data_IF_535730750078
#
_entry.id   IF_535730750078
#
_cell.length_a   1.000
_cell.length_b   1.000
_cell.length_c   1.000
_cell.angle_alpha   90.00
_cell.angle_beta   90.00
_cell.angle_gamma   90.00
#
_symmetry.space_group_name_H-M   'P 1'
#
loop_
_entity.id
_entity.type
_entity.pdbx_description
1 polymer ?
#
# COMPACT_ATOMS: atom_id res chain seq x y z
N UNK A 1 -10.54 -6.86 -15.77
CA UNK A 1 -8.98 -7.95 -15.66
C UNK A 1 -9.18 -8.83 -14.10
N UNK A 2 -9.25 -7.94 -13.29
CA UNK A 2 -9.18 -8.52 -12.05
C UNK A 2 -10.63 -8.77 -11.19
N UNK A 3 -11.46 -8.49 -11.82
CA UNK A 3 -12.67 -9.56 -11.19
C UNK A 3 -12.23 -10.73 -11.99
N UNK A 4 -11.78 -11.24 -13.11
CA UNK A 4 -11.34 -12.49 -13.73
C UNK A 4 -10.97 -13.05 -13.01
N UNK A 5 -9.84 -12.67 -12.05
CA UNK A 5 -8.85 -13.07 -11.70
C UNK A 5 -9.32 -13.95 -10.17
N UNK A 6 -10.57 -13.28 -9.87
CA UNK A 6 -11.20 -14.18 -8.87
C UNK A 6 -12.59 -14.51 -9.21
N UNK A 7 -13.63 -14.32 -10.47
CA UNK A 7 -14.33 -14.74 -11.01
C UNK A 7 -14.48 -16.09 -11.24
N UNK A 8 -15.55 -16.54 -12.16
CA UNK A 8 -15.66 -17.82 -12.47
C UNK A 8 -14.93 -17.58 -13.81
N UNK A 9 -14.06 -18.48 -14.69
CA UNK A 9 -13.70 -18.59 -15.96
C UNK A 9 -13.78 -20.04 -16.44
N UNK A 10 -14.36 -20.72 -16.06
CA UNK A 10 -14.81 -21.80 -16.81
C UNK A 10 -15.84 -21.57 -18.12
N UNK A 11 -16.28 -22.41 -18.67
CA UNK A 11 -17.48 -23.08 -20.02
C UNK A 11 -18.29 -22.97 -19.16
N UNK A 12 -19.67 -22.41 -19.31
CA UNK A 12 -21.07 -22.83 -19.19
C UNK A 12 -21.61 -23.66 -20.54
N UNK A 13 -21.86 -24.41 -19.91
CA UNK A 13 -22.31 -25.57 -21.40
C UNK A 13 -24.07 -25.59 -21.13
N UNK A 14 -24.72 -25.96 -21.98
CA UNK A 14 -26.14 -25.97 -21.97
C UNK A 14 -26.42 -27.15 -21.35
N UNK A 15 -26.06 -27.95 -20.59
CA UNK A 15 -26.85 -28.87 -19.91
C UNK A 15 -26.51 -28.40 -17.91
N UNK A 16 -25.99 -26.91 -18.34
CA UNK A 16 -25.51 -26.51 -17.04
C UNK A 16 -27.00 -26.35 -15.86
N UNK A 17 -28.12 -26.53 -16.29
CA UNK A 17 -29.41 -26.67 -15.63
C UNK A 17 -29.44 -28.37 -15.22
N UNK A 18 -28.80 -29.03 -15.15
CA UNK A 18 -28.86 -30.32 -14.74
C UNK A 18 -27.38 -31.07 -14.37
N UNK A 19 -26.88 -30.38 -14.29
CA UNK A 19 -25.31 -30.82 -13.89
C UNK A 19 -25.28 -29.76 -13.00
N UNK A 20 -25.55 -30.57 -11.63
CA UNK A 20 -25.66 -30.05 -10.64
C UNK A 20 -24.82 -30.12 -9.45
N UNK A 21 -23.37 -29.42 -9.45
CA UNK A 21 -22.81 -29.29 -8.47
C UNK A 21 -23.58 -28.72 -7.39
N UNK A 22 -25.04 -28.54 -7.30
CA UNK A 22 -25.76 -27.58 -6.71
C UNK A 22 -26.46 -26.32 -6.93
N UNK A 23 -25.69 -26.25 -8.28
CA UNK A 23 -25.85 -24.80 -9.12
C UNK A 23 -24.48 -23.82 -8.39
N UNK A 24 -23.43 -24.62 -8.31
CA UNK A 24 -22.60 -24.08 -7.73
C UNK A 24 -21.68 -23.00 -8.60
N UNK A 25 -21.57 -23.75 -10.11
CA UNK A 25 -20.59 -23.27 -11.03
C UNK A 25 -21.35 -21.89 -11.70
N UNK A 26 -23.22 -21.77 -11.89
CA UNK A 26 -23.91 -21.04 -12.88
C UNK A 26 -24.11 -19.60 -11.60
N UNK A 27 -23.95 -20.21 -10.16
CA UNK A 27 -23.84 -19.26 -9.00
C UNK A 27 -22.73 -18.23 -8.95
N UNK A 28 -21.75 -19.02 -9.49
CA UNK A 28 -20.03 -18.56 -9.24
C UNK A 28 -20.41 -17.51 -10.67
N UNK A 29 -20.43 -18.19 -11.86
CA UNK A 29 -20.58 -17.38 -13.40
C UNK A 29 -21.80 -15.99 -12.85
N UNK A 30 -22.96 -16.55 -12.46
CA UNK A 30 -23.99 -15.11 -12.21
C UNK A 30 -22.75 -14.18 -11.41
N UNK A 31 -22.61 -14.23 -10.52
CA UNK A 31 -21.82 -13.34 -8.97
C UNK A 31 -20.67 -12.95 -10.06
N UNK A 32 -20.06 -13.32 -10.93
CA UNK A 32 -19.00 -12.75 -11.86
C UNK A 32 -19.31 -11.70 -13.06
N UNK A 33 -21.15 -11.62 -13.45
CA UNK A 33 -21.05 -11.13 -14.33
C UNK A 33 -21.84 -10.14 -14.09
N UNK A 34 -22.70 -9.83 -12.51
CA UNK A 34 -22.93 -9.25 -11.54
C UNK A 34 -21.94 -8.28 -11.93
N UNK A 35 -20.10 -8.39 -11.27
CA UNK A 35 -19.32 -7.23 -10.51
C UNK A 35 -19.03 -6.55 -12.05
N UNK A 36 -18.95 -7.58 -13.03
CA UNK A 36 -18.41 -7.03 -14.47
C UNK A 36 -19.82 -5.71 -14.46
N UNK A 37 -20.86 -5.95 -14.78
CA UNK A 37 -21.89 -5.26 -15.00
C UNK A 37 -21.82 -4.12 -13.67
N UNK A 38 -21.96 -3.68 -12.72
CA UNK A 38 -21.46 -3.12 -11.79
C UNK A 38 -20.87 -1.87 -12.41
N UNK A 39 -18.98 -2.73 -12.89
CA UNK A 39 -17.79 -1.71 -12.99
C UNK A 39 -18.34 -0.76 -14.37
N UNK A 40 -19.18 -1.50 -15.30
CA UNK A 40 -19.73 -1.10 -16.83
C UNK A 40 -20.94 -0.14 -16.51
N UNK A 41 -21.38 -0.02 -15.41
CA UNK A 41 -22.48 0.69 -15.35
C UNK A 41 -22.11 1.87 -14.29
N UNK A 42 -20.57 2.10 -13.41
CA UNK A 42 -19.93 2.98 -12.92
C UNK A 42 -20.42 2.64 -10.97
N UNK A 43 -21.66 1.32 -10.92
CA UNK A 43 -21.63 1.14 -9.47
C UNK A 43 -20.66 0.57 -8.89
N UNK A 44 -19.13 0.85 -9.21
CA UNK A 44 -17.67 0.30 -8.77
C UNK A 44 -17.07 1.87 -9.12
N UNK A 45 -16.41 1.92 -7.56
CA UNK A 45 -15.03 3.25 -7.92
C UNK A 45 -13.86 2.57 -8.51
N UNK A 46 -12.92 3.34 -8.26
CA UNK A 46 -11.29 2.94 -8.69
C UNK A 46 -10.99 1.92 -7.79
N UNK A 47 -11.30 2.00 -6.27
CA UNK A 47 -10.93 1.22 -5.67
C UNK A 47 -11.78 0.18 -5.23
N UNK A 48 -12.73 -0.17 -6.09
CA UNK A 48 -14.03 -1.61 -6.30
C UNK A 48 -15.01 -0.96 -4.79
N UNK A 49 -15.09 0.12 -4.50
CA UNK A 49 -16.04 0.29 -3.33
C UNK A 49 -17.10 0.53 -3.97
N UNK A 50 -18.66 -0.22 -3.75
CA UNK A 50 -19.91 -0.18 -3.80
C UNK A 50 -20.09 1.59 -4.07
N UNK A 51 -20.71 2.00 -5.33
CA UNK A 51 -21.37 3.64 -5.27
C UNK A 51 -22.49 3.61 -5.63
N UNK A 52 -23.21 4.45 -5.60
CA UNK A 52 -24.85 4.70 -5.90
C UNK A 52 -24.41 5.57 -7.14
N UNK A 53 -25.47 5.30 -8.11
CA UNK A 53 -25.57 5.50 -9.49
C UNK A 53 -26.81 6.35 -9.23
N UNK A 54 -27.34 6.57 -8.39
CA UNK A 54 -28.89 7.40 -8.70
C UNK A 54 -29.63 6.60 -9.18
N UNK A 55 -29.56 4.93 -10.10
CA UNK A 55 -30.23 4.99 -11.20
C UNK A 55 -31.28 3.70 -10.52
N UNK A 56 -32.67 3.74 -10.95
CA UNK A 56 -33.64 2.84 -10.40
C UNK A 56 -33.12 1.21 -10.66
N UNK A 57 -32.05 1.26 -11.99
CA UNK A 57 -31.54 -0.16 -11.96
C UNK A 57 -30.31 -0.64 -11.80
N UNK A 58 -30.06 -0.35 -10.48
CA UNK A 58 -28.79 -1.29 -9.93
C UNK A 58 -28.81 -2.57 -10.11
N UNK A 59 -27.59 -2.78 -10.56
CA UNK A 59 -27.48 -4.05 -11.05
C UNK A 59 -27.79 -5.52 -10.10
N UNK A 60 -27.96 -5.43 -8.36
CA UNK A 60 -28.39 -6.32 -8.03
C UNK A 60 -29.83 -6.46 -7.75
N UNK A 61 -30.78 -5.21 -8.18
CA UNK A 61 -32.03 -5.53 -7.75
C UNK A 61 -32.71 -6.37 -9.29
N UNK A 62 -31.57 -6.72 -10.14
CA UNK A 62 -32.24 -7.41 -11.53
C UNK A 62 -32.43 -9.00 -10.60
N UNK A 63 -31.97 -9.35 -9.90
CA UNK A 63 -31.85 -10.42 -8.98
C UNK A 63 -32.83 -10.51 -8.24
N UNK A 64 -34.06 -10.92 -8.10
CA UNK A 64 -35.10 -11.80 -7.30
C UNK A 64 -34.44 -12.30 -6.20
N UNK A 65 -34.37 -11.97 -4.92
CA UNK A 65 -34.06 -12.55 -3.66
C UNK A 65 -34.62 -14.27 -3.28
N UNK A 66 -35.89 -14.31 -4.02
CA UNK A 66 -36.67 -15.40 -3.99
C UNK A 66 -36.05 -16.06 -5.23
N UNK A 67 -34.88 -16.23 -5.53
CA UNK A 67 -34.01 -17.39 -6.63
C UNK A 67 -33.54 -18.64 -6.01
N UNK A 68 -33.26 -19.66 -6.09
CA UNK A 68 -33.17 -20.55 -5.42
C UNK A 68 -31.83 -20.73 -5.15
N UNK A 69 -30.94 -19.98 -6.07
CA UNK A 69 -29.33 -19.43 -5.86
C UNK A 69 -28.87 -18.37 -5.50
N UNK A 70 -29.86 -17.48 -4.90
CA UNK A 70 -29.51 -16.27 -4.29
C UNK A 70 -28.53 -15.90 -3.31
N UNK A 71 -28.52 -17.16 -2.44
CA UNK A 71 -27.40 -16.77 -1.19
C UNK A 71 -26.32 -16.97 -1.65
N UNK A 72 -26.07 -18.25 -2.64
CA UNK A 72 -24.92 -18.77 -2.72
C UNK A 72 -24.30 -17.77 -4.06
N UNK A 73 -25.60 -16.54 -4.79
CA UNK A 73 -24.83 -16.01 -5.60
C UNK A 73 -24.10 -15.12 -4.93
N UNK A 74 -24.83 -14.17 -3.66
CA UNK A 74 -24.75 -13.75 -2.69
C UNK A 74 -23.01 -13.86 -2.16
N UNK A 75 -23.01 -14.92 -1.71
CA UNK A 75 -21.45 -15.40 -1.27
C UNK A 75 -20.48 -15.50 -2.20
N UNK A 76 -20.83 -16.06 -3.37
CA UNK A 76 -19.79 -15.41 -4.04
C UNK A 76 -19.37 -13.63 -4.71
N UNK A 77 -20.44 -13.49 -4.75
CA UNK A 77 -20.39 -11.63 -5.26
C UNK A 77 -19.48 -11.19 -3.89
N UNK A 78 -19.85 -11.09 -2.83
CA UNK A 78 -19.00 -10.88 -1.88
C UNK A 78 -17.68 -11.21 -1.35
N UNK A 79 -17.40 -12.48 -1.59
CA UNK A 79 -16.11 -13.20 -1.78
C UNK A 79 -15.41 -12.48 -2.96
N UNK A 80 -15.75 -12.57 -3.85
CA UNK A 80 -14.67 -11.67 -4.99
C UNK A 80 -15.00 -9.97 -5.38
N UNK A 81 -15.93 -9.59 -4.93
CA UNK A 81 -15.88 -8.12 -4.79
C UNK A 81 -14.48 -7.96 -3.27
N UNK A 82 -14.56 -8.41 -2.47
CA UNK A 82 -13.60 -8.81 -1.38
C UNK A 82 -12.13 -8.70 -1.75
N UNK A 83 -12.28 -9.67 -2.49
CA UNK A 83 -11.16 -9.92 -3.75
C UNK A 83 -10.23 -8.88 -4.22
N UNK A 84 -11.39 -8.49 -4.53
CA UNK A 84 -10.87 -7.45 -5.92
C UNK A 84 -10.00 -6.19 -5.30
N UNK A 85 -11.13 -5.89 -4.12
CA UNK A 85 -10.55 -5.03 -3.16
C UNK A 85 -9.39 -5.08 -2.34
N UNK A 86 -9.29 -5.76 -1.83
CA UNK A 86 -7.56 -6.35 -1.77
C UNK A 86 -6.55 -6.79 -2.66
N UNK A 87 -6.95 -6.69 -3.76
CA UNK A 87 -5.94 -7.09 -4.61
C UNK A 87 -4.91 -5.71 -5.01
N UNK A 88 -5.35 -4.39 -5.03
CA UNK A 88 -4.28 -3.48 -4.92
C UNK A 88 -4.42 -2.60 -3.57
N UNK A 89 -4.86 -2.71 -2.51
CA UNK A 89 -4.89 -2.56 -1.36
C UNK A 89 -3.35 -2.52 -0.78
N UNK A 90 -2.89 -0.91 -0.36
CA UNK A 90 -1.85 -1.18 0.25
C UNK A 90 -1.67 -1.03 1.58
N UNK A 91 -0.57 -1.51 2.37
CA UNK A 91 -0.32 -1.16 4.14
C UNK A 91 -0.89 0.20 4.37
N UNK A 92 -1.71 0.39 5.62
CA UNK A 92 -2.30 1.86 5.88
C UNK A 92 -0.74 3.00 5.85
N UNK A 93 0.20 2.72 6.14
CA UNK A 93 1.26 3.43 6.05
C UNK A 93 2.13 3.89 4.38
N UNK A 94 1.57 3.07 3.56
CA UNK A 94 2.35 3.64 1.92
C UNK A 94 1.51 3.98 1.37
N UNK A 95 1.63 4.97 0.28
CA UNK A 95 1.07 5.17 -0.67
C UNK A 95 1.25 5.35 -2.11
N UNK A 96 0.72 5.31 -3.11
CA UNK A 96 0.61 4.87 -4.51
C UNK A 96 1.77 5.27 -5.05
N UNK A 97 2.09 6.74 -4.73
CA UNK A 97 3.29 7.46 -5.43
C UNK A 97 4.61 7.62 -4.64
N UNK A 98 6.16 7.39 -5.13
CA UNK A 98 7.03 7.98 -4.32
C UNK A 98 6.56 9.90 -3.71
N UNK A 99 5.59 10.70 -4.88
CA UNK A 99 6.09 11.87 -4.46
C UNK A 99 4.96 12.30 -3.39
N UNK A 100 4.17 11.51 -2.70
CA UNK A 100 3.08 11.33 -2.04
C UNK A 100 3.44 10.62 -0.92
N UNK A 101 4.31 10.44 -1.14
CA UNK A 101 4.99 8.83 0.07
C UNK A 101 5.09 9.91 1.52
N UNK A 102 4.64 9.53 2.41
CA UNK A 102 4.58 9.88 4.09
C UNK A 102 6.01 9.55 4.27
N UNK A 103 6.50 10.90 5.21
CA UNK A 103 7.47 11.03 6.29
C UNK A 103 7.93 9.92 7.02
N UNK A 104 8.38 9.43 7.57
CA UNK A 104 8.49 8.36 8.87
C UNK A 104 9.73 8.61 8.96
N UNK A 105 9.58 8.82 10.62
CA UNK A 105 10.83 8.83 11.39
C UNK A 105 11.31 7.62 12.51
N UNK A 106 12.57 7.49 11.98
CA UNK A 106 13.15 6.69 13.25
C UNK A 106 13.85 7.26 13.71
N UNK A 107 13.67 6.92 15.26
CA UNK A 107 13.57 7.34 15.86
C UNK A 107 15.55 6.42 16.66
N UNK A 108 16.54 6.90 17.29
CA UNK A 108 17.51 6.18 18.25
C UNK A 108 17.12 5.44 19.13
N UNK A 109 17.70 4.44 19.75
CA UNK A 109 17.49 3.25 20.32
C UNK A 109 18.83 3.03 21.50
N UNK A 110 19.62 3.83 21.34
CA UNK A 110 20.86 3.71 21.71
C UNK A 110 21.87 2.69 20.95
N UNK A 111 21.49 2.21 20.07
CA UNK A 111 22.09 0.92 19.06
C UNK A 111 21.79 1.50 17.57
N UNK A 112 20.83 1.51 17.46
CA UNK A 112 20.69 1.77 16.32
C UNK A 112 19.03 2.84 16.16
N UNK A 113 18.79 3.17 14.23
CA UNK A 113 17.92 3.72 14.26
C UNK A 113 16.77 2.79 14.02
N UNK A 114 15.80 2.62 14.42
CA UNK A 114 14.29 2.15 14.21
C UNK A 114 12.73 2.58 14.24
N UNK A 115 11.80 2.19 13.59
CA UNK A 115 10.65 2.65 13.70
C UNK A 115 10.03 1.10 13.45
N UNK A 116 8.88 0.81 14.30
CA UNK A 116 7.74 -0.15 14.07
C UNK A 116 6.29 0.45 13.51
N UNK A 117 5.68 0.16 12.46
CA UNK A 117 4.95 0.38 11.65
C UNK A 117 4.02 -0.78 12.12
N UNK A 118 2.76 -0.23 12.37
CA UNK A 118 1.31 -1.11 12.18
C UNK A 118 0.32 -0.77 10.91
N UNK A 119 0.33 -1.95 10.36
CA UNK A 119 -0.72 -2.15 9.31
C UNK A 119 -2.40 -2.50 9.95
N UNK A 120 -3.35 -0.86 9.19
CA UNK A 120 -4.55 -1.00 10.33
C UNK A 120 -4.94 -2.00 8.68
N UNK A 121 -4.71 -1.75 7.54
CA UNK A 121 -5.24 -2.55 6.64
C UNK A 121 -5.18 -4.18 6.47
N UNK A 122 -4.78 -4.65 7.30
CA UNK A 122 -4.08 -6.17 7.41
C UNK A 122 -3.90 -6.68 5.92
N UNK A 123 -2.70 -6.13 5.25
CA UNK A 123 -2.38 -6.96 3.94
C UNK A 123 -0.76 -6.55 3.69
N UNK A 124 -0.26 -6.62 4.55
CA UNK A 124 1.38 -6.36 5.02
C UNK A 124 2.05 -7.36 4.28
N UNK A 125 1.72 -8.59 5.11
CA UNK A 125 2.28 -10.24 4.55
C UNK A 125 2.78 -9.81 3.09
N UNK A 126 1.38 -9.69 2.12
CA UNK A 126 2.48 -9.92 0.82
C UNK A 126 2.85 -8.80 0.06
N UNK A 127 3.76 -8.33 0.77
CA UNK A 127 4.44 -7.19 0.40
C UNK A 127 6.03 -7.49 0.86
N UNK A 128 6.90 -6.82 0.10
CA UNK A 128 8.51 -7.24 -0.01
C UNK A 128 8.48 -5.51 0.00
N UNK A 129 9.60 -5.22 0.83
CA UNK A 129 10.06 -4.13 1.18
C UNK A 129 11.96 -3.69 0.70
N UNK A 130 12.00 -2.87 0.16
CA UNK A 130 13.05 -2.32 -0.54
C UNK A 130 13.99 -1.15 -0.51
N UNK A 131 15.45 -1.20 -0.47
CA UNK A 131 15.75 0.14 0.03
C UNK A 131 16.69 0.30 -1.29
N UNK A 132 17.46 1.83 -1.54
CA UNK A 132 18.46 1.61 -2.52
C UNK A 132 19.56 1.83 -1.42
N UNK A 133 19.45 1.92 0.05
CA UNK A 133 20.70 1.98 1.18
C UNK A 133 20.21 0.40 1.62
N UNK A 134 21.97 -0.14 1.60
CA UNK A 134 21.65 -1.64 1.91
C UNK A 134 22.11 -2.00 3.37
N UNK A 135 22.16 -0.36 3.82
CA UNK A 135 21.83 -0.42 5.62
C UNK A 135 20.74 -0.59 6.26
N UNK A 136 20.12 -0.60 5.34
CA UNK A 136 18.58 -0.32 5.73
C UNK A 136 17.47 -1.61 5.71
N UNK A 137 17.55 -2.22 6.74
CA UNK A 137 16.71 -4.06 7.03
C UNK A 137 15.17 -3.50 7.10
N UNK A 138 14.44 -4.56 6.92
CA UNK A 138 12.87 -4.55 6.85
C UNK A 138 12.99 -6.37 7.63
N UNK A 139 11.90 -5.90 8.62
CA UNK A 139 10.94 -7.12 9.36
C UNK A 139 10.01 -7.25 9.55
N UNK A 140 8.89 -8.34 9.02
CA UNK A 140 7.45 -8.26 9.18
C UNK A 140 7.03 -9.32 9.84
N UNK A 141 6.27 -8.88 10.79
CA UNK A 141 5.63 -10.16 11.52
C UNK A 141 4.13 -9.46 11.55
N UNK A 142 3.65 -10.56 11.51
CA UNK A 142 2.10 -9.96 11.56
C UNK A 142 1.23 -8.98 10.47
N UNK A 143 0.96 -7.78 11.04
CA UNK A 143 0.88 -6.67 10.43
C UNK A 143 1.68 -5.88 10.97
N UNK A 144 2.77 -5.71 11.68
CA UNK A 144 4.10 -4.81 11.95
C UNK A 144 4.80 -5.12 10.88
N UNK A 145 5.72 -3.58 10.35
CA UNK A 145 6.57 -3.36 9.84
C UNK A 145 7.53 -2.96 10.62
N UNK A 146 9.01 -3.95 10.96
CA UNK A 146 10.25 -3.16 12.00
C UNK A 146 11.05 -2.69 11.05
N UNK A 147 11.77 -1.36 10.59
CA UNK A 147 12.39 -0.96 9.79
C UNK A 147 13.84 -0.61 10.70
N UNK A 148 15.08 -1.19 9.92
CA UNK A 148 16.21 -0.83 11.44
C UNK A 148 17.40 -0.76 10.16
N UNK A 149 18.50 0.59 11.03
CA UNK A 149 19.33 1.01 10.44
C UNK A 149 21.01 0.88 11.44
N UNK A 150 21.69 0.52 11.41
CA UNK A 150 22.94 0.65 11.96
C UNK A 150 23.82 2.21 12.08
N UNK A 151 22.99 2.74 10.82
CA UNK A 151 23.62 4.00 10.80
C UNK A 151 22.41 5.17 10.09
N UNK A 152 22.33 6.33 10.14
CA UNK A 152 21.58 7.34 9.88
C UNK A 152 21.64 7.28 8.65
N UNK A 153 19.97 6.53 7.71
CA UNK A 153 20.14 6.75 6.47
C UNK A 153 20.16 8.08 5.82
N UNK A 154 20.04 8.27 4.33
CA UNK A 154 19.84 9.75 4.08
C UNK A 154 18.52 10.08 4.30
N UNK A 155 18.40 11.74 4.42
CA UNK A 155 17.53 12.14 4.68
C UNK A 155 16.30 11.91 3.77
N UNK A 156 14.88 11.85 3.77
CA UNK A 156 14.17 11.59 2.79
C UNK A 156 14.25 10.45 1.52
N UNK A 157 14.96 9.42 2.36
CA UNK A 157 15.32 7.89 1.64
C UNK A 157 13.59 7.11 1.15
N UNK A 158 13.58 7.16 -0.42
CA UNK A 158 12.59 6.39 -0.55
C UNK A 158 12.41 4.75 -0.06
N UNK A 159 11.35 4.20 0.45
CA UNK A 159 11.68 2.69 0.39
C UNK A 159 10.45 2.28 -0.45
N UNK A 160 10.62 1.57 -0.87
CA UNK A 160 9.47 0.86 -1.92
C UNK A 160 9.51 -0.96 -1.09
N UNK A 161 7.38 -0.80 -1.35
CA UNK A 161 7.06 -2.18 -1.05
C UNK A 161 6.55 -2.36 -2.17
N UNK A 162 6.76 -3.47 -2.53
CA UNK A 162 5.97 -4.44 -4.01
C UNK A 162 5.34 -5.36 -3.16
N UNK A 163 4.58 -5.83 -3.70
CA UNK A 163 3.44 -7.26 -3.74
C UNK A 163 3.35 -7.92 -5.18
N UNK A 164 3.86 -8.92 -5.68
CA UNK A 164 3.29 -9.78 -6.76
C UNK A 164 2.22 -9.95 -6.87
N UNK A 165 1.15 -9.53 -7.89
CA UNK A 165 -0.21 -9.67 -8.41
C UNK A 165 -0.40 -9.92 -9.79
N UNK A 166 -0.99 -10.67 -10.23
CA UNK A 166 -1.39 -11.17 -11.41
C UNK A 166 -2.78 -10.71 -11.51
N UNK A 167 -3.07 -10.49 -13.00
CA UNK A 167 -4.58 -10.16 -12.89
C UNK A 167 -4.66 -11.12 -14.42
N UNK A 168 -6.17 -10.85 -15.03
CA UNK A 168 -6.25 -12.01 -16.27
C UNK A 168 -6.24 -10.47 -17.02
N UNK A 169 -5.65 -10.81 -18.84
CA UNK A 169 -6.21 -10.27 -19.93
C UNK A 169 -7.83 -10.13 -20.09
N UNK A 170 -8.04 -9.09 -20.34
CA UNK A 170 -9.73 -9.08 -20.79
C UNK A 170 -9.31 -8.96 -22.57
N UNK A 171 -10.47 -9.13 -23.46
CA UNK A 171 -10.60 -9.31 -24.89
C UNK A 171 -12.15 -8.76 -24.88
N UNK A 172 -12.33 -7.71 -25.30
CA UNK A 172 -13.79 -6.86 -25.83
C UNK A 172 -13.92 -7.38 -27.10
N UNK A 173 -15.48 -8.02 -27.26
CA UNK A 173 -15.78 -8.32 -28.71
C UNK A 173 -17.27 -7.21 -28.84
N UNK A 174 -17.00 -6.30 -29.64
CA UNK A 174 -17.86 -5.03 -29.96
C UNK A 174 -18.23 -5.15 -31.26
N UNK A 175 -19.91 -4.68 -31.74
CA UNK A 175 -20.29 -4.60 -33.21
C UNK A 175 -19.73 -2.94 -33.49
N UNK A 176 -19.05 -2.13 -32.35
CA UNK A 176 -18.73 -0.90 -32.69
C UNK A 176 -20.20 0.07 -32.57
N UNK A 177 -21.61 -0.46 -32.47
CA UNK A 177 -22.46 0.55 -32.55
C UNK A 177 -22.66 0.52 -30.66
N UNK A 178 -23.38 1.82 -30.24
CA UNK A 178 -23.55 1.99 -29.45
C UNK A 178 -24.64 2.49 -28.70
N UNK A 179 -25.11 2.06 -28.03
CA UNK A 179 -26.46 2.83 -27.40
C UNK A 179 -27.69 2.21 -27.17
N UNK A 180 -28.99 2.07 -27.05
CA UNK A 180 -30.10 1.41 -26.74
C UNK A 180 -30.90 0.86 -28.10
N UNK A 181 -30.40 1.94 -29.51
CA UNK A 181 -31.12 1.33 -30.79
C UNK A 181 -30.77 0.52 -31.60
N UNK A 182 -29.94 -0.57 -31.44
CA UNK A 182 -28.86 -1.20 -32.59
C UNK A 182 -27.69 -1.57 -31.73
N UNK A 183 -27.19 -3.05 -32.73
CA UNK A 183 -26.22 -3.75 -32.29
C UNK A 183 -26.07 -4.78 -31.52
N UNK A 184 -25.11 -5.60 -31.69
CA UNK A 184 -25.38 -7.10 -30.66
C UNK A 184 -24.66 -6.82 -29.61
N UNK A 185 -25.21 -7.29 -28.16
CA UNK A 185 -24.69 -7.06 -26.99
C UNK A 185 -23.04 -7.38 -26.73
N UNK A 186 -22.13 -6.23 -26.32
CA UNK A 186 -21.27 -6.70 -26.30
C UNK A 186 -20.54 -7.55 -25.40
N UNK A 187 -19.59 -8.37 -25.22
CA UNK A 187 -19.23 -9.39 -24.93
C UNK A 187 -17.61 -9.35 -24.52
N UNK A 188 -17.30 -9.75 -23.30
CA UNK A 188 -15.89 -9.46 -22.62
C UNK A 188 -15.29 -10.97 -22.61
N UNK A 189 -14.24 -11.26 -22.81
CA UNK A 189 -14.07 -12.51 -22.31
C UNK A 189 -12.20 -12.50 -21.59
N UNK A 190 -12.05 -13.53 -20.76
CA UNK A 190 -10.59 -12.87 -20.23
C UNK A 190 -9.66 -13.79 -21.20
N UNK A 191 -8.45 -13.58 -21.45
CA UNK A 191 -7.54 -13.85 -22.13
C UNK A 191 -6.21 -14.35 -20.95
N UNK A 192 -4.52 -14.08 -21.46
CA UNK A 192 -3.61 -14.82 -20.48
C UNK A 192 -3.75 -14.37 -19.21
N UNK A 193 -2.81 -14.68 -18.04
CA UNK A 193 -2.72 -14.01 -16.87
C UNK A 193 -1.34 -13.07 -17.24
N UNK A 194 -1.60 -11.51 -16.76
CA UNK A 194 -0.56 -11.02 -16.82
C UNK A 194 -0.13 -10.37 -15.36
N UNK A 195 0.72 -9.91 -15.28
CA UNK A 195 1.30 -9.34 -14.27
C UNK A 195 0.83 -8.01 -14.40
N UNK A 196 0.77 -7.69 -12.60
CA UNK A 196 -0.14 -6.51 -11.87
C UNK A 196 0.01 -6.19 -10.68
N UNK A 197 1.50 -5.98 -10.66
CA UNK A 197 2.41 -5.65 -9.48
C UNK A 197 1.58 -4.20 -9.12
N UNK A 198 1.81 -4.80 -7.31
CA UNK A 198 1.27 -3.47 -6.91
C UNK A 198 1.96 -2.69 -5.94
N UNK A 199 2.53 -1.95 -5.99
CA UNK A 199 3.77 -0.79 -5.46
C UNK A 199 3.07 0.46 -4.34
N UNK A 200 3.86 0.72 -3.06
CA UNK A 200 3.80 1.47 -2.77
C UNK A 200 5.01 2.05 -2.04
N UNK A 201 4.92 3.23 -1.36
CA UNK A 201 6.36 4.11 -0.92
C UNK A 201 6.08 4.72 0.67
N UNK A 202 6.77 4.41 1.23
CA UNK A 202 7.19 5.53 2.38
C UNK A 202 8.63 6.36 1.99
N UNK A 203 8.47 7.19 3.03
CA UNK A 203 10.14 7.96 3.20
C UNK A 203 10.20 8.07 4.66
N UNK A 204 12.06 7.88 4.52
CA UNK A 204 12.44 8.29 5.74
C UNK A 204 13.10 9.44 6.38
N UNK A 205 13.30 9.61 7.59
CA UNK A 205 13.23 10.75 7.72
C UNK A 205 14.25 10.46 9.16
N UNK A 206 15.21 11.19 9.56
CA UNK A 206 16.11 11.36 11.14
C UNK A 206 15.88 12.21 11.69
N UNK A 207 15.24 12.38 12.91
CA UNK A 207 15.72 13.73 13.54
C UNK A 207 17.16 14.13 14.35
N UNK A 208 17.18 15.37 14.16
CA UNK A 208 18.55 16.00 14.21
C UNK A 208 17.96 16.80 15.67
N UNK A 209 19.31 16.54 16.48
CA UNK A 209 19.39 17.27 18.07
C UNK A 209 20.28 18.49 17.58
N UNK A 210 20.19 18.90 19.13
CA UNK A 210 21.65 20.20 19.44
C UNK A 210 22.15 19.57 20.60
N UNK A 211 23.44 20.29 20.95
CA UNK A 211 23.68 19.91 21.83
C UNK A 211 24.49 21.37 22.30
N UNK A 212 24.18 22.00 23.26
CA UNK A 212 24.72 23.03 23.94
C UNK A 212 25.88 22.60 25.46
N UNK A 213 26.78 23.18 25.33
CA UNK A 213 27.61 23.38 26.19
C UNK A 213 28.63 24.52 27.11
N UNK A 214 28.11 24.41 28.25
CA UNK A 214 28.68 25.55 28.81
C UNK A 214 29.57 25.29 29.88
N UNK A 215 30.90 26.19 29.16
CA UNK A 215 31.91 26.23 30.10
C UNK A 215 32.09 27.09 31.23
N UNK A 216 32.66 26.46 32.59
CA UNK A 216 32.82 27.29 33.56
C UNK A 216 34.38 27.54 34.05
N UNK A 217 34.91 28.51 34.56
CA UNK A 217 36.01 28.20 35.23
C UNK A 217 36.42 29.21 36.29
N UNK A 218 37.24 29.19 37.69
CA UNK A 218 37.06 30.03 38.44
C UNK A 218 38.01 31.22 38.05
N UNK A 219 38.60 31.35 37.20
CA UNK A 219 39.57 32.66 36.71
C UNK A 219 38.42 33.09 36.18
N UNK A 220 37.24 33.07 35.72
CA UNK A 220 36.34 33.47 34.83
C UNK A 220 37.11 33.50 33.26
N UNK A 221 37.82 33.01 32.99
CA UNK A 221 38.54 32.75 31.44
C UNK A 221 37.38 32.03 31.15
N UNK A 222 36.24 31.87 30.27
CA UNK A 222 34.95 31.01 29.59
C UNK A 222 35.15 31.05 28.23
N UNK A 223 35.34 32.22 27.48
CA UNK A 223 34.91 32.37 26.08
C UNK A 223 36.60 32.34 25.09
N UNK A 224 36.76 31.89 24.03
CA UNK A 224 37.63 32.05 23.25
C UNK A 224 38.44 29.71 23.42
N UNK A 225 37.99 29.62 24.37
CA UNK A 225 38.74 27.85 24.51
C UNK A 225 37.92 26.93 23.52
N UNK A 226 38.71 26.26 22.99
CA UNK A 226 38.49 25.51 21.86
C UNK A 226 37.84 23.67 22.19
N UNK A 227 37.45 23.57 21.55
CA UNK A 227 36.34 22.10 21.72
C UNK A 227 36.26 21.46 20.48
N UNK A 228 37.12 20.23 20.69
CA UNK A 228 37.22 19.17 19.60
C UNK A 228 35.76 18.09 19.70
N UNK A 229 34.55 18.04 18.47
CA UNK A 229 33.71 17.36 18.76
C UNK A 229 33.66 16.38 17.53
N UNK A 230 33.63 14.91 18.24
CA UNK A 230 33.93 14.14 17.53
C UNK A 230 32.76 12.76 17.56
N UNK A 231 32.27 12.73 16.40
CA UNK A 231 31.02 11.30 16.82
C UNK A 231 29.82 11.29 15.63
N UNK A 232 29.87 10.56 15.15
CA UNK A 232 28.52 10.30 13.65
C UNK A 232 28.84 11.19 12.69
N UNK A 233 30.14 10.65 12.34
CA UNK A 233 30.47 11.80 10.94
C UNK A 233 30.97 12.84 10.89
N UNK A 234 31.11 13.77 12.38
CA UNK A 234 31.33 15.03 12.57
C UNK A 234 32.87 14.98 13.22
N UNK A 235 33.47 15.79 13.04
CA UNK A 235 35.30 15.73 13.42
C UNK A 235 35.24 17.37 13.20
N UNK A 236 34.97 18.47 14.16
CA UNK A 236 34.83 20.17 14.07
C UNK A 236 35.40 20.00 15.49
N UNK A 237 36.28 21.40 15.49
CA UNK A 237 36.55 22.46 16.22
C UNK A 237 36.06 23.85 16.78
N UNK A 238 35.06 23.63 17.86
CA UNK A 238 34.13 25.16 17.87
C UNK A 238 34.76 25.95 19.31
N UNK A 239 34.65 26.97 19.33
CA UNK A 239 34.93 27.80 20.12
C UNK A 239 33.69 28.02 21.60
N UNK A 240 34.30 28.87 22.55
CA UNK A 240 33.28 29.18 23.75
C UNK A 240 32.90 30.93 23.24
N UNK A 241 31.75 30.90 22.79
CA UNK A 241 31.76 32.56 23.18
C UNK A 241 30.32 33.03 23.84
N UNK A 242 30.18 34.04 24.02
CA UNK A 242 29.11 34.35 24.78
C UNK A 242 29.25 34.08 26.50
N UNK A 243 29.94 34.13 26.97
CA UNK A 243 30.11 33.74 28.62
C UNK A 243 30.04 32.36 28.34
N UNK A 244 30.86 31.91 28.04
CA UNK A 244 31.38 30.37 27.73
C UNK A 244 30.81 29.27 27.13
N UNK A 245 29.64 29.59 25.83
CA UNK A 245 28.76 28.69 25.35
C UNK A 245 29.06 28.60 24.16
N UNK A 246 28.88 26.83 23.85
CA UNK A 246 29.20 26.42 22.89
C UNK A 246 27.19 25.98 21.96
N UNK A 247 27.07 26.02 21.20
CA UNK A 247 25.55 25.64 20.59
C UNK A 247 26.53 25.05 19.55
N UNK A 248 25.69 23.24 19.38
CA UNK A 248 26.04 22.96 17.99
C UNK A 248 24.67 22.23 17.61
N UNK A 249 24.14 22.08 16.52
CA UNK A 249 23.00 22.19 16.55
C UNK A 249 23.08 20.86 14.70
N UNK A 250 22.05 20.42 14.23
CA UNK A 250 21.72 19.31 13.44
C UNK A 250 22.52 18.02 13.95
N UNK A 251 23.00 17.73 14.86
CA UNK A 251 23.46 16.86 15.66
C UNK A 251 22.60 15.30 15.29
N UNK A 252 22.63 14.32 14.53
CA UNK A 252 21.93 12.84 14.71
C UNK A 252 22.25 11.99 15.74
N UNK A 253 21.52 11.36 16.32
CA UNK A 253 21.01 11.04 17.41
C UNK A 253 22.29 10.16 17.84
N UNK A 254 22.82 10.24 18.57
CA UNK A 254 24.65 9.07 18.69
C UNK A 254 25.33 9.54 20.36
N UNK A 255 26.07 8.91 20.19
CA UNK A 255 27.45 9.31 21.44
C UNK A 255 28.22 10.22 20.00
N UNK A 256 28.66 11.02 21.26
CA UNK A 256 29.95 12.05 20.37
C UNK A 256 30.57 12.31 22.16
N UNK A 257 32.40 12.90 22.06
CA UNK A 257 33.06 13.27 22.62
C UNK A 257 34.02 14.32 22.13
#
# INVERSE_FOLDING_TARGET
GRIFQYGYTGTISTSWRSDNEGGDKLAHAVATQLLIWETVVGERDENFNKVSTGGKDAVLEQISTNHPLYDKIMSYYNSMAASVQKHSKLPSFLTKTPGSAQEIELEWDGSKYTVTLTDSNNVLSGYKFSSSDSGVHFSVSGNKLTITAEKAPSDGLTITAEKTAHRKGVITWTDGIYGPDGGVQDTVTYAQTVNDPVKGFLKLKVSYGSAKIVKTSEDGKVDGISFRIQGNGIDKTVKTENGGQIQVDNLMPGVYT
#
